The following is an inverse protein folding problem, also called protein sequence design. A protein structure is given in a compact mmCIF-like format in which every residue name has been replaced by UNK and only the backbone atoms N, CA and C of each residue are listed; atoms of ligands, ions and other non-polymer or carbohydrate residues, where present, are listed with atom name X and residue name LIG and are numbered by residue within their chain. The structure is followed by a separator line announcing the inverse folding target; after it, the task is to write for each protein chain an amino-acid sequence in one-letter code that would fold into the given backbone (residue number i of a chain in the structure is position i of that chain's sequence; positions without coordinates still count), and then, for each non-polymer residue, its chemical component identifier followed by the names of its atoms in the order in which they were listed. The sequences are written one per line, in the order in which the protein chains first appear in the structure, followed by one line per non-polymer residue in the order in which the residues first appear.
data_IF_726894066080
#
_entry.id   IF_726894066080
#
_cell.length_a   1.000
_cell.length_b   1.000
_cell.length_c   1.000
_cell.angle_alpha   90.00
_cell.angle_beta   90.00
_cell.angle_gamma   90.00
#
_symmetry.space_group_name_H-M   'P 1'
#
loop_
_entity.id
_entity.type
_entity.pdbx_description
1 polymer ?
#
# COMPACT_ATOMS: atom_id res chain seq x y z
N UNK A 1 5.76 -10.35 -7.88
CA UNK A 1 6.01 -10.56 -8.43
C UNK A 1 7.34 -11.18 -9.28
N UNK A 2 8.41 -9.87 -8.80
CA UNK A 2 10.09 -9.64 -8.97
C UNK A 2 10.76 -11.11 -7.58
N UNK A 3 11.01 -12.27 -8.03
CA UNK A 3 11.43 -13.35 -7.13
C UNK A 3 12.91 -12.56 -6.65
N UNK A 4 13.52 -12.21 -7.59
CA UNK A 4 15.22 -12.32 -7.48
C UNK A 4 15.02 -11.14 -6.19
N UNK A 5 14.27 -10.05 -6.40
CA UNK A 5 14.38 -8.69 -5.26
C UNK A 5 13.50 -9.29 -4.25
N UNK A 6 12.94 -9.78 -3.96
CA UNK A 6 12.32 -10.97 -2.87
C UNK A 6 12.85 -11.38 -2.03
N UNK A 7 13.62 -12.18 -2.95
CA UNK A 7 14.95 -13.03 -2.12
C UNK A 7 15.93 -12.57 -1.69
N UNK A 8 16.23 -10.92 -2.14
CA UNK A 8 17.76 -10.54 -1.95
C UNK A 8 17.21 -9.99 -0.54
N UNK A 9 16.01 -9.23 -0.35
CA UNK A 9 15.25 -7.93 0.78
C UNK A 9 15.48 -9.92 1.52
N UNK A 10 14.62 -10.39 1.92
CA UNK A 10 14.92 -11.42 2.66
C UNK A 10 15.88 -12.04 3.24
N UNK A 11 16.83 -11.97 2.31
CA UNK A 11 18.59 -12.68 2.95
C UNK A 11 19.21 -11.48 4.19
N UNK A 12 18.94 -10.15 2.84
CA UNK A 12 19.51 -9.05 3.69
C UNK A 12 19.20 -8.34 4.81
N UNK A 13 17.73 -8.40 4.89
CA UNK A 13 16.81 -7.92 6.39
C UNK A 13 17.48 -9.54 7.29
N UNK A 14 17.33 -10.29 6.73
CA UNK A 14 17.28 -11.99 7.55
C UNK A 14 18.75 -11.39 8.73
N UNK A 15 19.62 -11.37 7.69
CA UNK A 15 21.13 -11.07 8.63
C UNK A 15 21.23 -9.96 9.07
N UNK A 16 20.36 -8.79 9.32
CA UNK A 16 20.60 -7.72 9.48
C UNK A 16 19.48 -7.87 11.26
N UNK A 17 18.87 -9.21 11.41
CA UNK A 17 17.55 -9.29 11.93
C UNK A 17 16.41 -8.88 12.08
N UNK A 18 15.65 -8.33 10.90
CA UNK A 18 14.83 -7.46 10.63
C UNK A 18 13.94 -8.89 9.66
N UNK A 19 12.46 -8.35 9.60
CA UNK A 19 11.60 -9.68 9.18
C UNK A 19 11.09 -8.27 7.97
N UNK A 20 10.65 -9.66 7.01
CA UNK A 20 9.82 -8.50 5.78
C UNK A 20 8.80 -8.93 5.58
N UNK A 21 7.49 -8.15 5.05
CA UNK A 21 6.56 -8.73 5.17
C UNK A 21 6.26 -8.24 3.43
N UNK A 22 5.11 -8.80 2.84
CA UNK A 22 4.54 -7.96 1.82
C UNK A 22 3.40 -9.28 1.41
N UNK A 23 2.78 -8.61 0.13
CA UNK A 23 1.42 -9.29 0.56
C UNK A 23 1.48 -9.98 -0.76
N UNK A 24 0.05 -11.18 -0.73
CA UNK A 24 0.29 -12.07 -1.55
C UNK A 24 0.54 -11.22 -2.93
N UNK A 25 0.63 -12.47 -3.93
CA UNK A 25 1.08 -12.02 -5.38
C UNK A 25 -0.31 -11.04 -6.30
N UNK A 26 -1.19 -11.60 -5.55
CA UNK A 26 -2.50 -11.14 -6.64
C UNK A 26 -2.97 -9.19 -5.72
N UNK A 27 -2.55 -9.16 -4.68
CA UNK A 27 -2.37 -7.59 -4.18
C UNK A 27 -1.42 -6.92 -4.34
N UNK A 28 -0.48 -7.23 -4.64
CA UNK A 28 0.56 -6.41 -5.41
C UNK A 28 0.75 -5.15 -6.37
N UNK A 29 0.14 -5.73 -7.43
CA UNK A 29 -0.02 -4.56 -8.10
C UNK A 29 -1.89 -3.83 -8.34
N UNK A 30 -1.46 -3.45 -8.59
CA UNK A 30 -2.92 -2.31 -8.64
C UNK A 30 -3.88 -2.99 -8.98
N UNK A 31 -4.86 -2.92 -7.71
CA UNK A 31 -6.04 -3.51 -7.63
C UNK A 31 -7.27 -2.54 -6.77
N UNK A 32 -8.66 -3.00 -6.81
CA UNK A 32 -9.37 -2.03 -5.91
C UNK A 32 -9.88 -2.56 -4.56
N UNK A 33 -9.17 -3.92 -4.52
CA UNK A 33 -8.79 -3.95 -2.82
C UNK A 33 -8.26 -3.26 -1.99
N UNK A 34 -7.01 -2.68 -2.58
CA UNK A 34 -6.04 -2.02 -1.76
C UNK A 34 -7.16 -0.82 -1.65
N UNK A 35 -7.31 0.18 -2.15
CA UNK A 35 -8.39 1.20 -2.16
C UNK A 35 -9.44 1.10 -1.27
N UNK A 36 -10.27 -0.52 -1.80
CA UNK A 36 -11.18 -0.51 -0.24
C UNK A 36 -10.79 -0.10 0.78
N UNK A 37 -9.64 -1.12 1.15
CA UNK A 37 -9.20 -1.84 2.24
C UNK A 37 -8.82 -0.01 2.78
N UNK A 38 -8.15 1.14 2.23
CA UNK A 38 -7.50 2.12 2.62
C UNK A 38 -8.70 3.09 2.89
N UNK A 39 -9.95 3.13 1.93
CA UNK A 39 -10.93 3.90 2.01
C UNK A 39 -11.79 3.26 3.48
N UNK A 40 -11.65 2.17 3.83
CA UNK A 40 -12.09 1.62 5.21
C UNK A 40 -11.64 2.49 6.69
N UNK A 41 -10.31 2.10 6.70
CA UNK A 41 -9.61 2.58 7.99
C UNK A 41 -9.69 4.20 7.69
N UNK A 42 -9.82 4.87 6.33
CA UNK A 42 -10.07 6.27 6.60
C UNK A 42 -11.79 6.49 7.28
N UNK A 43 -12.54 5.62 6.46
CA UNK A 43 -13.70 6.14 7.13
C UNK A 43 -14.41 5.98 8.36
N UNK A 44 -13.42 4.72 9.14
CA UNK A 44 -13.41 4.25 10.66
C UNK A 44 -12.74 5.72 11.29
N UNK A 45 -11.79 6.15 10.94
CA UNK A 45 -11.52 7.71 11.34
C UNK A 45 -12.02 8.94 11.48
N UNK A 46 -13.72 8.60 10.58
CA UNK A 46 -14.22 9.63 10.59
C UNK A 46 -14.24 10.86 9.25
N UNK A 47 -12.98 10.41 8.15
CA UNK A 47 -12.98 11.18 7.24
C UNK A 47 -13.40 10.41 5.99
N UNK A 48 -14.36 11.95 5.32
CA UNK A 48 -14.75 11.53 4.76
C UNK A 48 -15.10 13.02 3.11
N UNK A 49 -14.91 12.66 2.10
CA UNK A 49 -15.63 13.82 0.88
C UNK A 49 -16.46 13.84 0.94
N UNK A 50 -17.07 15.35 0.31
CA UNK A 50 -18.18 15.78 -0.11
C UNK A 50 -17.88 15.26 -1.91
N UNK A 51 -19.47 15.49 -2.60
CA UNK A 51 -19.32 15.28 -3.95
C UNK A 51 -19.06 16.16 -4.97
N UNK A 52 -18.19 16.96 -4.77
CA UNK A 52 -17.30 17.98 -5.26
C UNK A 52 -15.72 17.46 -5.38
N UNK A 53 -15.21 16.51 -4.43
CA UNK A 53 -14.18 16.14 -4.55
C UNK A 53 -13.59 15.36 -6.01
N UNK A 54 -12.60 16.16 -6.30
CA UNK A 54 -11.96 16.18 -7.79
C UNK A 54 -10.70 15.43 -7.54
N UNK A 55 -10.13 14.68 -8.73
CA UNK A 55 -8.88 14.22 -8.83
C UNK A 55 -7.53 14.54 -8.66
N UNK A 56 -6.56 14.53 -8.18
CA UNK A 56 -5.45 15.04 -8.29
C UNK A 56 -4.36 13.97 -8.46
N UNK A 57 -3.71 14.45 -9.99
CA UNK A 57 -2.83 13.43 -10.57
C UNK A 57 -1.84 13.20 -9.95
N UNK A 58 -1.58 14.18 -9.57
CA UNK A 58 0.11 14.68 -8.41
C UNK A 58 0.19 14.34 -7.11
N UNK A 59 -1.14 14.06 -6.58
CA UNK A 59 -0.76 13.66 -4.91
C UNK A 59 0.31 12.98 -4.57
N UNK A 60 0.66 13.83 -3.83
CA UNK A 60 2.10 13.47 -3.00
C UNK A 60 1.48 12.38 -1.59
N UNK A 61 2.42 11.07 -1.31
CA UNK A 61 2.07 10.29 -0.45
C UNK A 61 2.04 11.40 1.01
N UNK A 62 1.68 11.53 2.27
CA UNK A 62 1.33 12.18 2.65
C UNK A 62 0.61 13.65 3.50
N UNK A 63 0.53 14.01 2.21
CA UNK A 63 -0.58 15.24 1.70
C UNK A 63 -1.51 14.88 1.68
N UNK A 64 -2.72 15.20 2.06
CA UNK A 64 -4.09 15.25 2.18
C UNK A 64 -4.96 16.63 2.05
#
# INVERSE_FOLDING_TARGET
ANSALRERLKNTAGSEGFRVYYPSPVLCTDNAAMIACAAYYEYIKGSRSDLYLNAIPGLRLGER
#
